data_IF_663374113422
#
_entry.id   IF_663374113422
#
_cell.length_a   1.000
_cell.length_b   1.000
_cell.length_c   1.000
_cell.angle_alpha   90.00
_cell.angle_beta   90.00
_cell.angle_gamma   90.00
#
_symmetry.space_group_name_H-M   'P 1'
#
loop_
_entity.id
_entity.type
_entity.pdbx_description
1 polymer ?
#
# COMPACT_ATOMS: atom_id res chain seq x y z
N UNK A 1 4.07 -34.29 3.95
CA UNK A 1 4.91 -33.37 4.49
C UNK A 1 4.21 -32.48 2.94
N UNK A 2 3.13 -31.33 3.49
CA UNK A 2 2.69 -30.68 2.45
C UNK A 2 3.61 -29.09 2.75
N UNK A 3 4.06 -29.08 1.93
CA UNK A 3 4.76 -27.50 1.62
C UNK A 3 3.81 -26.72 1.54
N UNK A 4 3.51 -25.51 2.33
CA UNK A 4 2.65 -25.03 2.16
C UNK A 4 3.91 -23.56 1.82
N UNK A 5 3.41 -23.69 0.40
CA UNK A 5 3.77 -22.24 0.08
C UNK A 5 4.12 -21.24 0.80
N UNK A 6 4.83 -19.88 0.90
CA UNK A 6 4.41 -19.02 1.98
C UNK A 6 3.92 -18.11 1.49
N UNK A 7 2.42 -17.47 2.30
CA UNK A 7 1.86 -16.58 1.64
C UNK A 7 2.56 -15.33 1.39
N UNK A 8 2.24 -14.70 0.30
CA UNK A 8 2.41 -13.22 0.05
C UNK A 8 2.12 -12.56 1.48
N UNK A 9 3.17 -11.58 1.90
CA UNK A 9 2.99 -10.69 2.85
C UNK A 9 3.50 -9.31 2.55
N UNK A 10 2.76 -8.38 2.80
CA UNK A 10 2.91 -6.77 2.62
C UNK A 10 4.73 -6.80 3.02
N UNK A 11 4.79 -6.22 1.70
CA UNK A 11 6.29 -5.56 1.78
C UNK A 11 6.89 -4.51 2.95
N UNK A 12 6.07 -3.98 3.72
CA UNK A 12 6.33 -3.06 5.11
C UNK A 12 5.23 -3.47 5.58
N UNK A 13 5.60 -3.13 7.18
CA UNK A 13 4.65 -3.41 7.95
C UNK A 13 4.43 -1.80 9.09
N UNK A 14 3.70 -1.72 9.68
CA UNK A 14 3.43 -0.49 10.95
C UNK A 14 4.99 -0.77 11.92
N UNK A 15 5.34 -2.09 12.16
CA UNK A 15 6.41 -2.32 13.31
C UNK A 15 7.63 -1.70 12.54
N UNK A 16 7.68 -2.02 11.37
CA UNK A 16 9.85 -1.93 10.24
C UNK A 16 9.19 -0.61 10.24
N UNK A 17 8.14 0.56 9.90
CA UNK A 17 8.38 1.89 10.18
C UNK A 17 8.28 2.28 11.03
N UNK A 18 7.46 2.02 12.60
CA UNK A 18 8.29 2.32 13.96
C UNK A 18 9.39 2.34 14.24
N UNK A 19 9.94 1.00 14.26
CA UNK A 19 11.25 1.14 14.19
C UNK A 19 12.21 1.78 13.61
N UNK A 20 12.32 1.64 12.01
CA UNK A 20 12.73 2.89 11.67
C UNK A 20 12.65 4.60 11.72
N UNK A 21 11.74 4.47 12.72
CA UNK A 21 11.15 6.01 12.97
C UNK A 21 11.92 6.21 14.24
N UNK A 22 12.05 5.36 15.42
CA UNK A 22 12.65 5.44 16.94
C UNK A 22 14.06 5.95 16.59
N UNK A 23 14.43 4.79 15.19
CA UNK A 23 15.75 4.92 15.08
C UNK A 23 16.28 6.80 14.45
N UNK A 24 15.89 7.10 13.49
CA UNK A 24 15.50 7.65 12.70
C UNK A 24 15.70 9.58 14.00
N UNK A 25 14.85 9.16 14.37
CA UNK A 25 14.44 10.49 15.74
C UNK A 25 15.57 10.34 16.21
N UNK A 26 16.12 9.35 17.26
CA UNK A 26 17.42 9.18 17.78
C UNK A 26 18.65 9.75 16.94
N UNK A 27 19.29 10.00 16.09
CA UNK A 27 20.15 9.94 14.85
C UNK A 27 19.92 11.53 15.17
N UNK A 28 18.68 11.94 14.34
CA UNK A 28 17.86 13.37 14.35
C UNK A 28 18.40 14.18 15.80
N UNK A 29 18.20 13.80 16.67
CA UNK A 29 18.38 14.49 18.17
C UNK A 29 19.83 14.54 18.34
N UNK A 30 20.64 13.67 17.73
CA UNK A 30 22.13 13.10 18.13
C UNK A 30 22.85 14.76 16.87
N UNK A 31 21.81 15.13 16.07
CA UNK A 31 22.37 16.02 15.00
C UNK A 31 23.23 15.35 14.17
N UNK A 32 22.63 13.79 14.21
CA UNK A 32 23.35 13.01 12.77
C UNK A 32 22.58 13.13 11.77
N UNK A 33 21.28 13.36 11.67
CA UNK A 33 20.48 13.56 10.47
C UNK A 33 20.29 14.74 10.77
N UNK A 34 20.31 15.82 9.51
CA UNK A 34 20.43 17.30 9.36
C UNK A 34 18.74 17.28 8.62
N UNK A 35 17.85 18.89 8.59
CA UNK A 35 16.88 19.45 7.97
C UNK A 35 16.83 19.18 6.94
N UNK A 36 18.02 19.29 5.60
CA UNK A 36 17.88 18.58 4.48
C UNK A 36 17.82 16.98 3.77
N UNK A 37 18.09 16.33 4.94
CA UNK A 37 18.06 15.22 4.89
C UNK A 37 16.64 14.50 5.14
N UNK A 38 16.30 14.70 6.36
CA UNK A 38 14.63 14.68 6.41
C UNK A 38 13.89 15.86 5.37
N UNK A 39 14.12 16.56 4.49
CA UNK A 39 13.32 17.07 3.56
C UNK A 39 13.37 15.59 2.34
N UNK A 40 14.75 14.97 1.93
CA UNK A 40 14.91 13.82 1.27
C UNK A 40 13.97 13.05 1.16
N UNK A 41 14.22 12.08 2.74
CA UNK A 41 13.28 11.60 3.20
C UNK A 41 11.63 11.74 3.11
N UNK A 42 11.68 12.72 3.54
CA UNK A 42 9.79 12.82 3.30
C UNK A 42 9.16 12.61 1.88
N UNK A 43 10.49 13.44 0.66
CA UNK A 43 9.78 13.00 -0.60
C UNK A 43 9.82 11.33 -1.02
N UNK A 44 10.93 10.48 -0.15
CA UNK A 44 10.71 9.03 -0.13
C UNK A 44 9.61 8.51 0.28
N UNK A 45 9.30 8.75 1.44
CA UNK A 45 8.19 8.44 2.08
C UNK A 45 6.85 8.57 1.19
N UNK A 46 6.68 9.97 0.73
CA UNK A 46 5.54 10.41 -0.12
C UNK A 46 5.19 9.40 -1.28
N UNK A 47 6.54 9.18 -1.67
CA UNK A 47 6.73 7.99 -2.62
C UNK A 47 6.35 6.53 -2.84
N UNK A 48 6.78 6.23 -1.32
CA UNK A 48 6.82 4.88 -0.86
C UNK A 48 5.20 4.82 -0.49
N UNK A 49 4.34 5.91 0.01
CA UNK A 49 3.23 6.02 0.68
C UNK A 49 2.53 5.55 -0.80
N UNK A 50 2.80 6.39 -1.79
CA UNK A 50 1.61 6.23 -3.16
C UNK A 50 2.30 4.99 -3.63
N UNK A 51 3.09 4.20 -3.49
CA UNK A 51 3.11 3.10 -4.33
C UNK A 51 2.33 2.22 -3.05
N UNK A 52 2.47 2.25 -1.84
CA UNK A 52 1.66 1.13 -0.89
C UNK A 52 -0.08 1.07 -1.27
N UNK A 53 -0.28 2.28 -1.52
CA UNK A 53 -1.98 2.74 -1.84
C UNK A 53 -2.08 2.04 -3.35
N UNK A 54 -1.13 2.60 -4.20
CA UNK A 54 -1.33 1.20 -5.44
C UNK A 54 -1.60 0.11 -5.51
N UNK A 55 -0.55 -0.07 -4.58
CA UNK A 55 -0.27 -2.05 -4.13
C UNK A 55 -1.85 -2.24 -3.57
N UNK A 56 -2.24 -1.54 -2.76
CA UNK A 56 -3.62 -1.70 -2.11
C UNK A 56 -4.58 -1.82 -3.00
N UNK A 57 -4.69 -0.82 -4.12
CA UNK A 57 -5.84 -0.80 -5.15
C UNK A 57 -5.57 -2.23 -6.02
N UNK A 58 -4.45 -2.63 -6.25
CA UNK A 58 -4.11 -3.90 -6.79
C UNK A 58 -4.98 -5.33 -6.17
N UNK A 59 -4.29 -4.93 -5.10
CA UNK A 59 -5.18 -6.11 -4.09
C UNK A 59 -6.70 -6.10 -3.84
N UNK A 60 -7.46 -4.86 -3.62
CA UNK A 60 -8.45 -4.59 -3.85
C UNK A 60 -9.47 -5.09 -5.25
N UNK A 61 -8.62 -5.12 -6.41
CA UNK A 61 -9.41 -5.56 -7.44
C UNK A 61 -9.15 -7.32 -7.97
N UNK A 62 -8.18 -7.64 -7.43
CA UNK A 62 -7.68 -9.15 -7.59
C UNK A 62 -8.70 -9.48 -6.27
N UNK A 63 -8.64 -9.19 -5.15
CA UNK A 63 -9.36 -10.07 -4.23
C UNK A 63 -11.30 -10.20 -4.48
N UNK A 64 -11.45 -8.83 -5.41
CA UNK A 64 -13.25 -8.83 -5.81
C UNK A 64 -13.15 -10.14 -7.08
N UNK A 65 -11.92 -10.21 -7.72
CA UNK A 65 -11.87 -10.90 -9.24
C UNK A 65 -11.93 -12.57 -8.58
N UNK A 66 -11.29 -12.72 -7.80
CA UNK A 66 -11.21 -14.12 -7.08
C UNK A 66 -12.29 -14.09 -6.12
N UNK A 67 -13.85 -13.44 -6.20
CA UNK A 67 -14.75 -13.65 -5.39
C UNK A 67 -15.24 -13.18 -4.10
N UNK A 68 -14.00 -12.51 -3.77
CA UNK A 68 -14.46 -11.62 -2.23
C UNK A 68 -15.97 -11.00 -2.22
N UNK A 69 -16.80 -10.68 -1.47
CA UNK A 69 -17.55 -9.93 -1.42
C UNK A 69 -17.12 -8.99 -0.64
N UNK A 70 -17.87 -7.41 -0.95
CA UNK A 70 -17.64 -6.35 -0.26
C UNK A 70 -17.78 -6.39 1.36
N UNK A 71 -18.76 -7.44 2.01
CA UNK A 71 -18.89 -7.77 3.44
C UNK A 71 -17.25 -8.39 3.77
N UNK A 72 -16.69 -9.26 3.48
CA UNK A 72 -15.89 -9.09 3.59
C UNK A 72 -14.37 -8.40 3.58
N UNK A 73 -14.39 -7.26 2.94
CA UNK A 73 -13.31 -6.67 2.35
C UNK A 73 -13.82 -5.51 3.21
N UNK A 74 -15.05 -5.27 3.54
CA UNK A 74 -15.41 -4.02 4.51
C UNK A 74 -14.52 -3.84 5.69
N UNK A 75 -14.13 -4.80 6.85
CA UNK A 75 -13.27 -4.88 7.91
C UNK A 75 -12.20 -3.91 7.60
N UNK A 76 -11.71 -4.27 6.50
CA UNK A 76 -9.87 -3.46 6.08
C UNK A 76 -10.16 -1.92 5.59
N UNK A 77 -11.44 -1.65 5.32
CA UNK A 77 -11.73 0.09 5.69
C UNK A 77 -12.14 0.65 6.36
N UNK A 78 -11.97 0.15 7.64
CA UNK A 78 -12.48 0.70 9.08
C UNK A 78 -13.87 -0.02 9.70
N UNK A 79 -14.65 1.29 10.32
CA UNK A 79 -15.72 0.29 10.23
C UNK A 79 -16.78 -0.44 10.21
N UNK A 80 -16.55 -1.28 9.04
CA UNK A 80 -17.14 -2.20 8.36
C UNK A 80 -18.65 -1.89 7.20
N UNK A 81 -18.28 -0.45 7.09
CA UNK A 81 -19.19 -0.46 6.48
C UNK A 81 -19.09 -0.62 4.57
N UNK A 82 -19.98 -1.44 4.21
CA UNK A 82 -19.55 -1.85 2.43
C UNK A 82 -19.32 -0.45 1.86
N UNK A 83 -20.01 0.50 2.13
CA UNK A 83 -19.69 1.95 1.17
C UNK A 83 -18.55 2.29 0.88
N UNK A 84 -17.73 2.10 1.64
CA UNK A 84 -16.06 2.35 1.44
C UNK A 84 -15.41 1.54 0.64
N UNK A 85 -15.20 0.73 0.55
CA UNK A 85 -14.82 -0.15 -0.41
C UNK A 85 -15.63 -0.32 -1.47
N UNK A 86 -16.94 -0.16 -1.85
CA UNK A 86 -17.64 0.24 -2.75
C UNK A 86 -17.20 1.16 -3.71
N UNK A 87 -17.17 2.35 -3.35
CA UNK A 87 -16.84 3.79 -4.35
C UNK A 87 -14.98 3.98 -4.15
N UNK A 88 -14.31 3.42 -3.59
CA UNK A 88 -13.21 2.93 -4.04
C UNK A 88 -12.92 1.90 -5.35
N UNK A 89 -13.79 0.80 -5.41
CA UNK A 89 -13.56 0.04 -6.31
C UNK A 89 -14.56 0.76 -7.90
N UNK A 90 -15.44 1.35 -7.42
CA UNK A 90 -15.93 2.06 -8.79
C UNK A 90 -14.88 3.16 -9.18
N UNK A 91 -14.56 3.99 -8.33
CA UNK A 91 -13.49 4.99 -8.64
C UNK A 91 -12.32 4.53 -9.48
N UNK A 92 -11.61 2.91 -8.55
CA UNK A 92 -10.85 2.83 -9.67
C UNK A 92 -11.82 1.75 -11.08
N UNK A 93 -12.32 1.10 -11.42
CA UNK A 93 -13.15 0.68 -12.33
C UNK A 93 -13.16 1.41 -13.85
N UNK A 94 -12.86 3.26 -13.35
CA UNK A 94 -12.77 3.85 -14.41
C UNK A 94 -11.46 4.29 -15.07
N UNK A 95 -10.46 3.49 -14.17
CA UNK A 95 -9.32 3.78 -14.62
C UNK A 95 -8.54 2.21 -15.26
N UNK A 96 -9.26 0.90 -14.32
CA UNK A 96 -8.98 0.29 -14.77
C UNK A 96 -9.92 -0.58 -14.26
N UNK A 97 -10.22 -2.04 -15.59
CA UNK A 97 -11.29 -2.74 -15.14
C UNK A 97 -11.20 -3.75 -14.30
N UNK A 98 -9.80 -4.26 -14.38
CA UNK A 98 -8.89 -5.81 -13.71
C UNK A 98 -7.81 -4.90 -13.14
N UNK A 99 -7.09 -6.09 -12.04
CA UNK A 99 -5.85 -6.04 -11.61
C UNK A 99 -4.77 -6.27 -12.40
N UNK A 100 -5.22 -7.00 -13.29
CA UNK A 100 -4.19 -6.99 -14.65
C UNK A 100 -3.72 -5.74 -15.38
N UNK A 101 -4.75 -5.07 -15.69
CA UNK A 101 -5.05 -3.58 -16.50
C UNK A 101 -4.09 -2.62 -15.39
N UNK A 102 -4.56 -2.86 -14.33
CA UNK A 102 -3.88 -1.79 -12.69
C UNK A 102 -2.78 -2.30 -12.82
N UNK A 103 -2.03 -3.47 -12.97
CA UNK A 103 -0.92 -3.76 -12.83
C UNK A 103 0.00 -3.07 -14.33
N UNK A 104 -0.44 -3.08 -14.96
CA UNK A 104 0.19 -2.63 -16.48
C UNK A 104 0.31 -0.91 -16.34
N UNK A 105 -0.80 -0.49 -15.85
CA UNK A 105 -0.98 1.35 -15.55
C UNK A 105 0.41 1.53 -14.73
N UNK A 106 0.61 0.84 -13.80
CA UNK A 106 1.55 1.23 -12.76
C UNK A 106 3.07 0.83 -13.19
N UNK A 107 3.30 -0.42 -14.22
CA UNK A 107 4.27 -0.83 -14.81
C UNK A 107 4.83 0.65 -15.93
N UNK A 108 4.21 1.01 -16.63
CA UNK A 108 3.98 2.37 -17.27
C UNK A 108 4.50 3.98 -16.92
N UNK A 109 3.66 4.17 -15.40
CA UNK A 109 4.18 4.73 -14.81
C UNK A 109 5.55 5.17 -14.25
N UNK A 110 6.34 4.17 -14.16
CA UNK A 110 7.67 3.86 -13.29
C UNK A 110 8.84 3.54 -14.41
N UNK A 111 8.19 3.83 -16.33
CA UNK A 111 9.44 3.76 -17.21
C UNK A 111 9.11 5.49 -17.84
N UNK A 112 8.21 5.80 -17.29
CA UNK A 112 7.39 7.46 -18.05
C UNK A 112 7.90 8.45 -16.95
#
# INVERSE_FOLDING_TARGET
>A
MTEESPRPRAPITEADVLAWLETTAAAFQAGEVGAQDLIDILGELRRASAACADASDWALLAAREGGASLRQIAPVFGKGYVRAPAARLEKLHRQAQNAEQWLAILRHKQTA
#
